data_IF_417573244782
#
_entry.id   IF_417573244782
#
_cell.length_a   1.000
_cell.length_b   1.000
_cell.length_c   1.000
_cell.angle_alpha   90.00
_cell.angle_beta   90.00
_cell.angle_gamma   90.00
#
_symmetry.space_group_name_H-M   'P 1'
#
loop_
_entity.id
_entity.type
_entity.pdbx_description
1 polymer ?
#
# COMPACT_ATOMS: atom_id res chain seq x y z
N UNK A 1 -10.81 18.02 -4.59
CA UNK A 1 -10.22 16.67 -4.17
C UNK A 1 -9.73 16.16 -5.51
N UNK A 2 -8.63 15.56 -5.14
CA UNK A 2 -8.00 15.14 -6.75
C UNK A 2 -8.17 13.71 -7.01
N UNK A 3 -8.64 13.30 -8.18
CA UNK A 3 -9.33 11.58 -8.46
C UNK A 3 -7.65 10.83 -9.33
N UNK A 4 -7.61 9.89 -8.95
CA UNK A 4 -6.67 9.00 -9.65
C UNK A 4 -7.23 8.22 -10.47
N UNK A 5 -6.92 7.76 -11.74
CA UNK A 5 -7.69 6.50 -12.84
C UNK A 5 -6.66 5.52 -11.65
N UNK A 6 -7.04 4.81 -10.77
CA UNK A 6 -6.12 3.83 -10.46
C UNK A 6 -7.80 3.11 -10.44
N UNK A 7 -7.38 1.68 -11.41
CA UNK A 7 -8.30 0.88 -11.47
C UNK A 7 -7.96 -0.95 -10.60
N UNK A 8 -9.04 -1.91 -10.70
CA UNK A 8 -8.11 -3.18 -9.73
C UNK A 8 -6.65 -3.56 -10.19
N UNK A 9 -6.53 -3.98 -11.92
CA UNK A 9 -5.41 -4.35 -12.17
C UNK A 9 -3.96 -3.64 -11.80
N UNK A 10 -3.92 -1.92 -11.66
CA UNK A 10 -3.09 -1.22 -11.70
C UNK A 10 -2.82 -1.78 -10.16
N UNK A 11 -3.94 -1.58 -9.07
CA UNK A 11 -3.79 -1.86 -8.05
C UNK A 11 -3.26 -3.23 -7.36
N UNK A 12 -3.51 -4.18 -8.34
CA UNK A 12 -2.47 -5.74 -8.17
C UNK A 12 -1.01 -5.50 -8.83
N UNK A 13 -0.93 -5.13 -9.78
CA UNK A 13 0.58 -4.44 -9.81
C UNK A 13 1.26 -3.94 -9.20
N UNK A 14 0.59 -3.34 -8.44
CA UNK A 14 1.25 -1.95 -7.59
C UNK A 14 1.78 -2.99 -5.83
N UNK A 15 0.79 -3.95 -5.76
CA UNK A 15 1.42 -4.43 -4.89
C UNK A 15 2.22 -5.94 -5.21
N UNK A 16 2.41 -6.24 -5.75
CA UNK A 16 3.06 -7.62 -6.46
C UNK A 16 3.96 -6.93 -6.50
N UNK A 17 4.66 -5.53 -7.32
CA UNK A 17 6.03 -4.77 -7.81
C UNK A 17 6.00 -3.87 -6.71
N UNK A 18 5.60 -3.60 -5.30
CA UNK A 18 5.75 -2.59 -4.68
C UNK A 18 7.13 -3.04 -4.08
N UNK A 19 7.70 -1.99 -3.13
CA UNK A 19 8.28 -1.80 -2.03
C UNK A 19 7.97 -1.61 -0.78
N UNK A 20 7.74 -2.50 0.26
CA UNK A 20 7.64 -2.26 1.67
C UNK A 20 8.75 -1.78 2.42
N UNK A 21 8.44 -0.25 2.88
CA UNK A 21 8.60 -0.02 3.95
C UNK A 21 8.63 -0.16 5.35
N UNK A 22 9.41 -0.99 5.85
CA UNK A 22 9.20 -1.81 7.28
C UNK A 22 9.60 -0.87 8.34
N UNK A 23 10.18 0.79 8.17
CA UNK A 23 10.11 1.70 8.98
C UNK A 23 9.07 2.28 9.20
N UNK A 24 8.38 2.27 8.49
CA UNK A 24 6.53 2.91 8.98
C UNK A 24 5.74 1.73 8.76
N UNK A 25 5.80 0.58 8.89
CA UNK A 25 5.22 -0.42 9.40
C UNK A 25 4.99 -0.76 10.53
N UNK A 26 4.05 -1.48 10.88
CA UNK A 26 3.66 -2.02 12.29
C UNK A 26 3.97 -3.37 11.94
N UNK A 27 4.62 -4.23 12.03
CA UNK A 27 5.20 -5.54 11.88
C UNK A 27 4.97 -6.34 12.69
N UNK A 28 4.67 -5.81 14.49
CA UNK A 28 5.53 -6.24 15.68
C UNK A 28 4.02 -6.44 16.40
N UNK A 29 2.85 -6.23 15.88
CA UNK A 29 1.17 -6.51 16.14
C UNK A 29 1.00 -8.10 16.26
N UNK A 30 0.86 -7.99 17.05
CA UNK A 30 0.34 -9.94 17.10
C UNK A 30 -0.85 -9.80 16.83
N UNK A 31 -1.96 -9.04 16.72
CA UNK A 31 -3.49 -9.49 16.24
C UNK A 31 -3.65 -8.99 14.49
N UNK A 32 -2.79 -7.59 14.55
CA UNK A 32 -3.08 -7.81 13.08
C UNK A 32 -1.78 -6.64 12.79
N UNK A 33 -0.85 -6.97 11.48
CA UNK A 33 0.01 -6.15 10.65
C UNK A 33 -0.41 -4.89 9.99
N UNK A 34 0.63 -4.06 9.67
CA UNK A 34 0.37 -2.90 9.41
C UNK A 34 1.40 -2.62 8.30
N UNK A 35 1.11 -2.54 6.84
CA UNK A 35 2.23 -2.43 6.38
C UNK A 35 2.10 -1.23 5.06
N UNK A 36 3.05 -0.78 5.05
CA UNK A 36 3.33 0.32 4.20
C UNK A 36 4.01 0.02 2.96
N UNK A 37 3.24 0.04 2.07
CA UNK A 37 4.01 -0.22 0.41
C UNK A 37 3.98 0.79 -0.57
N UNK A 38 5.05 0.71 -1.21
CA UNK A 38 5.43 2.12 -2.06
C UNK A 38 5.54 1.77 -3.31
N UNK A 39 5.25 2.66 -4.12
CA UNK A 39 4.92 2.04 -5.77
C UNK A 39 5.13 3.15 -6.42
N UNK A 40 5.33 3.31 -8.09
CA UNK A 40 5.23 4.31 -8.62
C UNK A 40 4.13 3.86 -9.87
N UNK A 41 3.23 4.99 -10.05
CA UNK A 41 2.34 4.76 -11.28
C UNK A 41 2.47 6.07 -12.21
N UNK A 42 2.51 6.17 -13.57
CA UNK A 42 2.41 7.42 -14.54
C UNK A 42 3.20 8.29 -13.52
N UNK A 43 4.22 8.22 -13.59
CA UNK A 43 5.39 9.08 -12.62
C UNK A 43 5.05 9.41 -11.48
N UNK A 44 3.96 9.37 -10.64
CA UNK A 44 3.68 9.73 -9.48
C UNK A 44 3.68 8.47 -8.71
N UNK A 45 4.57 8.63 -7.74
CA UNK A 45 4.94 7.95 -6.15
C UNK A 45 3.36 7.73 -5.24
N UNK A 46 3.18 6.37 -4.88
CA UNK A 46 1.98 6.31 -4.04
C UNK A 46 2.23 5.19 -3.41
N UNK A 47 1.61 5.41 -2.11
CA UNK A 47 1.79 4.75 -0.67
C UNK A 47 0.35 3.95 -0.55
N UNK A 48 0.38 2.96 -0.17
CA UNK A 48 -0.60 1.75 -0.19
C UNK A 48 -0.34 1.41 1.59
N UNK A 49 -1.47 1.88 2.53
CA UNK A 49 -1.75 1.05 3.63
C UNK A 49 -2.43 -0.15 3.62
N UNK A 50 -2.05 -1.23 4.18
CA UNK A 50 -2.29 -2.52 4.00
C UNK A 50 -2.30 -3.48 5.42
N UNK A 51 -3.58 -3.54 6.08
CA UNK A 51 -3.33 -4.27 6.96
C UNK A 51 -3.79 -5.80 7.18
N UNK A 52 -2.82 -6.31 7.48
CA UNK A 52 -2.56 -7.86 7.11
C UNK A 52 -2.84 -9.12 8.89
N UNK A 53 -3.92 -9.11 8.88
CA UNK A 53 -4.12 -10.20 9.84
C UNK A 53 -4.29 -11.84 9.09
N UNK A 54 -4.73 -12.96 10.14
CA UNK A 54 -4.20 -14.37 9.84
C UNK A 54 -4.36 -14.70 8.87
N UNK A 55 -5.54 -14.45 8.08
CA UNK A 55 -6.40 -14.76 6.86
C UNK A 55 -6.77 -14.14 5.31
N UNK A 56 -6.56 -12.82 5.98
CA UNK A 56 -7.14 -11.27 4.99
C UNK A 56 -6.08 -10.39 5.18
N UNK A 57 -5.20 -10.01 3.82
CA UNK A 57 -4.73 -8.68 4.19
C UNK A 57 -5.93 -7.47 3.06
N UNK A 58 -6.41 -6.92 4.06
CA UNK A 58 -7.37 -5.74 3.74
C UNK A 58 -6.63 -3.94 3.23
N UNK A 59 -7.09 -3.86 1.87
CA UNK A 59 -6.04 -2.97 1.23
C UNK A 59 -6.77 -1.61 2.16
N UNK A 60 -6.16 -0.06 3.29
CA UNK A 60 -6.94 0.65 3.90
C UNK A 60 -6.99 1.49 3.33
N UNK A 61 -5.83 2.12 2.49
CA UNK A 61 -5.72 3.74 1.74
C UNK A 61 -4.68 2.84 0.48
N UNK A 62 -4.97 4.14 -0.06
CA UNK A 62 -4.08 3.99 -1.35
C UNK A 62 -3.75 5.45 -1.73
N UNK A 63 -3.15 6.68 -1.09
CA UNK A 63 -2.60 8.25 -1.51
C UNK A 63 -1.34 8.15 -2.22
N UNK A 64 -1.10 9.31 -2.80
CA UNK A 64 0.31 10.26 -3.73
C UNK A 64 1.34 10.10 -2.11
N UNK A 65 2.75 9.39 -2.65
CA UNK A 65 3.11 10.10 -1.64
C UNK A 65 4.15 11.00 -2.34
N UNK A 66 4.35 11.91 -1.74
CA UNK A 66 5.36 13.22 -1.66
C UNK A 66 6.20 12.63 -0.83
N UNK A 67 7.85 12.12 -1.41
CA UNK A 67 8.95 12.21 -0.53
C UNK A 67 9.46 13.72 0.54
#
# INVERSE_FOLDING_TARGET
MRSFEIDTIVVSDMIKHGNVNFSESDTKNKTCKTYIITNSYKEQKFKIQDKNCDSLVTIELIVPYKK
#
